data_IF_162683590644
#
_entry.id   IF_162683590644
#
_cell.length_a   1.000
_cell.length_b   1.000
_cell.length_c   1.000
_cell.angle_alpha   90.00
_cell.angle_beta   90.00
_cell.angle_gamma   90.00
#
_symmetry.space_group_name_H-M   'P 1'
#
loop_
_entity.id
_entity.type
_entity.pdbx_description
1 polymer ?
#
# COMPACT_ATOMS: atom_id res chain seq x y z
N UNK A 1 7.35 82.01 28.44
CA UNK A 1 8.01 81.03 27.42
C UNK A 1 7.63 80.20 27.98
N UNK A 2 6.80 78.97 27.80
CA UNK A 2 6.45 78.07 26.76
C UNK A 2 7.22 76.47 27.00
N UNK A 3 6.41 75.80 27.57
CA UNK A 3 6.93 74.22 27.38
C UNK A 3 5.84 73.37 28.07
N UNK A 4 5.16 72.78 27.69
CA UNK A 4 3.98 72.00 28.02
C UNK A 4 4.54 70.80 26.77
N UNK A 5 4.96 69.85 27.09
CA UNK A 5 5.10 68.62 26.05
C UNK A 5 4.80 67.44 27.73
N UNK A 6 3.98 66.43 27.05
CA UNK A 6 3.42 65.72 26.51
C UNK A 6 3.64 64.09 26.09
N UNK A 7 2.41 63.54 27.32
CA UNK A 7 2.73 62.74 27.31
C UNK A 7 2.12 61.56 26.12
N UNK A 8 3.25 61.12 24.62
CA UNK A 8 2.71 60.66 23.61
C UNK A 8 2.73 58.97 23.82
N UNK A 9 1.09 58.80 23.77
CA UNK A 9 0.41 57.39 24.31
C UNK A 9 0.89 56.94 22.08
N UNK A 10 1.93 55.79 22.57
CA UNK A 10 1.89 55.16 21.18
C UNK A 10 0.53 54.50 21.08
N UNK A 11 -0.65 54.25 19.79
CA UNK A 11 -1.22 52.90 19.65
C UNK A 11 -0.69 52.39 19.74
N UNK A 12 -0.53 50.90 20.33
CA UNK A 12 0.05 49.60 20.12
C UNK A 12 -1.53 49.14 18.83
N UNK A 13 -0.93 48.93 17.97
CA UNK A 13 -1.53 48.50 16.73
C UNK A 13 -1.77 46.73 17.24
N UNK A 14 -2.77 46.21 17.29
CA UNK A 14 -3.10 44.28 18.33
C UNK A 14 -3.40 44.24 16.82
N UNK A 15 -2.46 43.63 15.62
CA UNK A 15 -3.04 43.08 15.28
C UNK A 15 -3.71 41.57 15.08
N UNK A 16 -4.92 41.37 14.95
CA UNK A 16 -5.47 39.88 15.45
C UNK A 16 -5.19 39.63 14.03
N UNK A 17 -4.44 38.28 14.25
CA UNK A 17 -4.38 37.30 13.41
C UNK A 17 -4.74 36.20 13.34
N UNK A 18 -6.33 36.74 12.85
CA UNK A 18 -7.33 35.44 12.58
C UNK A 18 -6.60 34.44 12.07
N UNK A 19 -5.67 33.17 12.73
CA UNK A 19 -5.74 31.84 12.48
C UNK A 19 -7.27 31.11 12.06
N UNK A 20 -7.82 31.34 10.85
CA UNK A 20 -8.56 30.26 10.44
C UNK A 20 -8.23 28.76 10.27
N UNK A 21 -8.56 28.24 11.94
CA UNK A 21 -8.16 27.06 11.65
C UNK A 21 -9.22 26.48 10.79
N UNK A 22 -9.40 26.24 9.52
CA UNK A 22 -9.77 25.42 9.10
C UNK A 22 -10.09 23.63 9.76
N UNK A 23 -10.62 23.54 10.31
CA UNK A 23 -11.24 22.34 11.13
C UNK A 23 -11.70 21.69 9.50
N UNK A 24 -10.40 20.72 8.93
CA UNK A 24 -10.76 19.93 8.11
C UNK A 24 -11.30 18.55 8.73
N UNK A 25 -12.49 18.46 8.48
CA UNK A 25 -13.36 17.20 9.10
C UNK A 25 -11.88 16.19 8.97
N UNK A 26 -11.57 15.35 10.36
CA UNK A 26 -10.83 14.07 10.34
C UNK A 26 -11.56 12.94 8.98
N UNK A 27 -11.54 12.84 7.91
CA UNK A 27 -12.13 12.16 7.41
C UNK A 27 -10.95 10.56 7.83
N UNK A 28 -11.68 9.81 8.04
CA UNK A 28 -10.97 8.68 7.98
C UNK A 28 -10.21 8.60 6.76
N UNK A 29 -9.03 8.52 6.84
CA UNK A 29 -8.03 8.27 6.32
C UNK A 29 -7.67 6.34 5.21
N UNK A 30 -8.16 6.53 4.29
CA UNK A 30 -7.90 4.97 3.76
C UNK A 30 -6.06 4.84 3.38
N UNK A 31 -5.30 4.04 3.54
CA UNK A 31 -3.88 3.88 3.91
C UNK A 31 -3.90 3.10 2.15
N UNK A 32 -3.18 3.19 2.00
CA UNK A 32 -2.86 2.18 0.68
C UNK A 32 -0.84 1.67 0.90
N UNK A 33 -0.96 0.82 -0.01
CA UNK A 33 0.80 0.28 -0.12
C UNK A 33 0.27 -0.59 -1.23
N UNK A 34 2.07 -0.31 -1.93
CA UNK A 34 2.65 -1.46 -2.65
C UNK A 34 3.78 -2.00 -2.95
N UNK A 35 3.99 -3.09 -3.35
CA UNK A 35 5.40 -4.07 -3.00
C UNK A 35 5.24 -4.63 -4.41
N UNK A 36 6.52 -4.62 -5.00
CA UNK A 36 6.87 -5.17 -6.91
C UNK A 36 8.04 -5.36 -6.70
N UNK A 37 8.46 -6.58 -7.87
CA UNK A 37 9.85 -6.73 -7.77
C UNK A 37 9.98 -6.84 -9.59
N UNK A 38 10.90 -6.67 -9.90
CA UNK A 38 11.38 -6.55 -11.14
C UNK A 38 12.85 -7.52 -11.41
N UNK A 39 14.01 -7.57 -10.77
CA UNK A 39 14.80 -8.00 -10.40
C UNK A 39 14.92 -8.97 -9.25
N UNK A 40 15.32 -10.50 -9.99
CA UNK A 40 15.04 -11.95 -9.23
C UNK A 40 16.17 -12.52 -9.67
N UNK A 41 16.42 -13.25 -8.43
CA UNK A 41 17.09 -14.61 -8.35
C UNK A 41 16.06 -15.53 -9.15
N UNK A 42 16.27 -16.49 -9.65
CA UNK A 42 15.70 -17.69 -10.89
C UNK A 42 14.12 -17.53 -9.96
N UNK A 43 13.11 -17.02 -10.69
CA UNK A 43 12.96 -16.94 -12.76
C UNK A 43 13.14 -15.55 -12.93
N UNK A 44 13.41 -15.54 -14.05
CA UNK A 44 13.41 -14.32 -14.89
C UNK A 44 13.12 -12.66 -14.55
N UNK A 45 13.67 -11.93 -14.32
CA UNK A 45 13.40 -10.57 -14.16
C UNK A 45 12.34 -10.37 -14.71
N UNK A 46 11.29 -9.49 -14.56
CA UNK A 46 10.65 -8.63 -15.49
C UNK A 46 10.64 -7.07 -15.59
N UNK A 47 10.56 -6.18 -16.23
CA UNK A 47 10.34 -4.93 -17.17
C UNK A 47 9.31 -3.79 -16.32
N UNK A 48 8.27 -4.44 -15.79
CA UNK A 48 6.91 -3.01 -15.89
C UNK A 48 6.57 -3.40 -13.82
N UNK A 49 6.72 -3.83 -13.46
CA UNK A 49 5.93 -4.07 -12.10
C UNK A 49 6.23 -2.64 -10.99
N UNK A 50 7.44 -2.29 -11.04
CA UNK A 50 7.36 -0.91 -10.49
C UNK A 50 6.60 0.38 -11.49
N UNK A 51 6.50 0.31 -12.50
CA UNK A 51 5.46 0.88 -12.61
C UNK A 51 3.95 0.70 -12.74
N UNK A 52 3.39 -0.53 -12.58
CA UNK A 52 2.37 -0.93 -11.85
C UNK A 52 2.17 -0.50 -10.58
N UNK A 53 2.63 -1.08 -9.87
CA UNK A 53 2.97 -0.75 -8.21
C UNK A 53 3.07 1.10 -8.31
N UNK A 54 3.80 2.03 -8.42
CA UNK A 54 3.64 3.35 -8.48
C UNK A 54 2.58 3.78 -9.10
N UNK A 55 2.01 3.80 -10.38
CA UNK A 55 0.74 3.88 -10.86
C UNK A 55 -0.80 3.47 -10.00
N UNK A 56 -0.23 2.22 -9.09
CA UNK A 56 -1.59 1.98 -8.16
C UNK A 56 -1.89 3.11 -6.54
N UNK A 57 -0.13 3.29 -6.44
CA UNK A 57 0.10 3.96 -5.06
C UNK A 57 -0.24 5.41 -5.01
N UNK A 58 0.66 5.96 -6.18
CA UNK A 58 0.55 7.60 -6.48
C UNK A 58 -1.02 7.86 -6.75
N UNK A 59 -1.31 6.95 -7.81
CA UNK A 59 -2.96 7.54 -8.47
C UNK A 59 -4.10 7.44 -7.06
N UNK A 60 -3.93 6.17 -6.09
CA UNK A 60 -4.77 6.08 -5.46
C UNK A 60 -4.97 7.02 -4.19
N UNK A 61 -3.64 7.26 -3.77
CA UNK A 61 -2.63 8.16 -2.64
C UNK A 61 -2.60 9.31 -3.02
N UNK A 62 -2.90 9.52 -4.47
CA UNK A 62 -3.55 10.84 -4.06
C UNK A 62 -4.76 11.61 -4.49
N UNK A 63 -5.65 10.41 -4.46
CA UNK A 63 -6.90 10.53 -3.90
C UNK A 63 -7.65 11.70 -2.89
N UNK A 64 -8.71 12.20 -2.75
CA UNK A 64 -9.08 13.01 -1.58
C UNK A 64 -9.03 12.49 -0.54
N UNK A 65 -9.79 10.97 -0.20
CA UNK A 65 -9.90 9.89 0.49
C UNK A 65 -8.74 8.89 1.17
N UNK A 66 -7.93 8.66 0.42
CA UNK A 66 -6.30 8.08 0.94
C UNK A 66 -5.17 8.59 0.79
N UNK A 67 -4.14 7.65 1.33
CA UNK A 67 -3.02 8.21 1.58
C UNK A 67 -2.02 7.03 1.54
N UNK A 68 -0.96 7.14 0.65
CA UNK A 68 -0.09 5.93 0.45
C UNK A 68 0.60 6.02 1.94
N UNK A 69 1.32 5.03 2.33
CA UNK A 69 2.00 4.54 3.44
C UNK A 69 3.12 3.98 3.13
N UNK A 70 3.28 3.19 2.20
CA UNK A 70 4.63 2.81 1.73
C UNK A 70 4.75 2.06 0.26
N UNK A 71 5.41 2.45 -0.40
CA UNK A 71 5.75 1.50 -1.14
C UNK A 71 7.23 0.83 -1.67
N UNK A 72 7.46 -0.44 -1.87
CA UNK A 72 8.64 -0.92 -1.79
C UNK A 72 9.05 -1.75 -2.91
N UNK A 73 10.61 -1.70 -3.02
CA UNK A 73 10.91 -2.56 -4.95
C UNK A 73 11.81 -4.04 -4.53
N UNK A 74 11.80 -4.26 -5.48
CA UNK A 74 13.26 -5.61 -5.68
C UNK A 74 13.16 -5.75 -4.31
N UNK A 75 14.46 -5.54 -3.79
CA UNK A 75 14.86 -6.19 -2.39
C UNK A 75 14.67 -5.50 -1.18
N UNK A 76 14.37 -4.23 -1.46
CA UNK A 76 13.38 -3.79 -0.68
C UNK A 76 11.53 -4.73 -0.12
N UNK A 77 10.98 -4.75 -0.85
CA UNK A 77 9.81 -5.72 -1.18
C UNK A 77 10.10 -7.17 -0.57
N UNK A 78 9.46 -7.61 0.55
CA UNK A 78 10.40 -8.86 1.10
C UNK A 78 8.72 -9.36 1.67
N UNK A 79 8.74 -10.88 1.38
CA UNK A 79 7.81 -11.90 1.70
C UNK A 79 7.38 -11.28 3.15
N UNK A 80 8.17 -11.69 4.42
CA UNK A 80 7.61 -11.13 5.48
C UNK A 80 6.35 -10.30 6.05
N UNK A 81 6.38 -8.83 4.87
CA UNK A 81 5.61 -7.71 5.20
C UNK A 81 4.14 -8.48 4.82
N UNK A 82 4.25 -9.61 4.36
CA UNK A 82 2.83 -10.11 3.60
C UNK A 82 2.37 -11.63 4.92
N UNK A 83 3.35 -11.70 5.15
CA UNK A 83 2.93 -13.47 5.90
C UNK A 83 2.48 -12.77 7.29
N UNK A 84 1.52 -13.57 7.95
CA UNK A 84 0.96 -12.79 9.04
C UNK A 84 1.96 -14.16 10.43
N UNK A 85 2.06 -13.06 11.74
CA UNK A 85 3.25 -13.72 12.29
C UNK A 85 2.65 -14.70 13.24
N UNK A 86 1.38 -15.22 13.40
CA UNK A 86 1.02 -16.59 13.65
C UNK A 86 1.35 -17.84 12.65
N UNK A 87 1.97 -17.30 11.66
CA UNK A 87 2.40 -18.80 11.06
C UNK A 87 3.30 -19.04 11.32
N UNK A 88 3.84 -20.32 9.94
CA UNK A 88 5.27 -20.75 10.13
C UNK A 88 6.23 -19.37 9.90
N UNK A 89 7.72 -19.04 10.34
CA UNK A 89 8.46 -18.08 9.63
C UNK A 89 8.30 -16.92 10.56
N UNK A 90 9.21 -15.85 10.13
CA UNK A 90 8.97 -14.44 10.59
C UNK A 90 8.22 -13.63 10.03
N UNK A 91 6.80 -13.75 9.90
CA UNK A 91 6.22 -12.60 9.51
C UNK A 91 5.90 -11.45 10.47
N UNK A 92 5.27 -10.60 9.34
CA UNK A 92 5.14 -8.47 10.25
C UNK A 92 4.37 -7.97 9.69
N UNK A 93 3.10 -9.09 8.97
CA UNK A 93 2.47 -7.97 8.35
C UNK A 93 1.27 -6.79 9.31
N UNK A 94 1.67 -7.29 10.15
CA UNK A 94 0.80 -6.17 11.17
C UNK A 94 1.08 -5.18 11.63
N UNK A 95 2.27 -4.85 10.96
CA UNK A 95 3.33 -3.51 10.82
C UNK A 95 3.54 -2.75 9.49
N UNK A 96 3.12 -3.66 8.24
CA UNK A 96 3.27 -3.24 6.87
C UNK A 96 1.84 -3.42 6.19
N UNK A 97 1.71 -4.62 5.51
CA UNK A 97 0.80 -4.39 4.78
C UNK A 97 -0.68 -4.65 5.34
N UNK A 98 -0.71 -5.53 6.11
CA UNK A 98 -2.60 -5.94 7.20
C UNK A 98 -2.47 -4.40 7.81
N UNK A 99 -1.69 -3.05 8.47
CA UNK A 99 -1.75 -1.87 8.85
C UNK A 99 -2.12 -0.87 7.54
N UNK A 100 -2.64 -1.46 6.71
CA UNK A 100 -3.03 -0.41 5.58
C UNK A 100 -4.36 -1.34 5.00
N UNK A 101 -5.14 -0.08 4.50
CA UNK A 101 -6.45 -0.46 3.88
C UNK A 101 -6.49 -1.05 2.43
N UNK A 102 -5.84 -0.68 1.73
CA UNK A 102 -5.73 -1.43 0.02
C UNK A 102 -4.29 -1.97 0.06
N UNK A 103 -3.57 -3.02 0.01
CA UNK A 103 -2.26 -3.83 -0.52
C UNK A 103 -2.25 -3.82 -2.00
N UNK A 104 -1.19 -3.56 -2.26
CA UNK A 104 -1.07 -4.22 -4.26
C UNK A 104 0.20 -4.95 -3.95
N UNK A 105 0.37 -6.09 -5.47
CA UNK A 105 1.50 -6.67 -5.44
C UNK A 105 1.90 -6.64 -6.79
N UNK A 106 3.13 -7.07 -7.17
CA UNK A 106 3.20 -6.89 -8.30
C UNK A 106 4.69 -7.35 -8.89
N UNK A 107 4.70 -8.42 -9.77
CA UNK A 107 5.27 -9.57 -9.72
C UNK A 107 5.13 -11.20 -10.13
N UNK A 108 5.76 -11.75 -10.25
CA UNK A 108 5.78 -13.30 -10.47
C UNK A 108 5.06 -13.49 -9.85
N UNK A 109 4.03 -14.97 -10.02
CA UNK A 109 2.80 -15.89 -9.24
C UNK A 109 2.62 -17.24 -9.88
N UNK A 110 2.40 -17.70 -8.89
CA UNK A 110 2.19 -19.51 -9.12
C UNK A 110 0.23 -19.51 -8.65
N UNK A 111 0.10 -20.73 -8.81
CA UNK A 111 -1.00 -21.07 -7.82
C UNK A 111 -0.95 -21.22 -6.62
N UNK A 112 0.21 -21.42 -5.82
CA UNK A 112 0.26 -21.33 -4.36
C UNK A 112 0.94 -20.09 -3.93
N UNK A 113 0.79 -18.80 -4.60
CA UNK A 113 1.64 -17.73 -4.14
C UNK A 113 2.20 -16.70 -5.35
N UNK A 114 3.25 -15.88 -4.53
CA UNK A 114 3.70 -15.32 -5.38
C UNK A 114 5.47 -14.78 -5.05
N UNK A 115 6.34 -14.22 -5.55
CA UNK A 115 7.77 -14.44 -5.34
C UNK A 115 8.28 -13.51 -5.18
N UNK A 116 9.17 -13.07 -4.34
CA UNK A 116 10.27 -11.92 -3.98
C UNK A 116 11.79 -12.66 -4.36
N UNK A 117 12.47 -11.09 -4.55
CA UNK A 117 13.63 -11.19 -5.28
C UNK A 117 14.79 -11.82 -3.84
N UNK A 118 14.45 -11.15 -2.72
CA UNK A 118 15.56 -11.66 -1.23
C UNK A 118 14.37 -12.83 -0.39
N UNK A 119 15.48 -13.16 0.28
CA UNK A 119 15.13 -14.56 1.33
C UNK A 119 15.57 -13.79 2.73
N UNK A 120 15.00 -12.48 3.15
CA UNK A 120 15.06 -12.27 4.58
C UNK A 120 14.37 -12.86 5.53
N UNK A 121 13.57 -13.85 4.78
CA UNK A 121 12.72 -15.38 5.19
C UNK A 121 12.89 -16.26 4.07
N UNK A 122 11.84 -16.38 3.54
CA UNK A 122 11.95 -16.98 1.97
C UNK A 122 11.70 -16.00 1.12
N UNK A 123 11.59 -16.48 -0.26
CA UNK A 123 11.84 -15.84 -1.74
C UNK A 123 10.32 -15.91 -1.84
N UNK A 124 9.01 -16.15 -1.54
CA UNK A 124 8.03 -16.63 -2.05
C UNK A 124 7.27 -17.04 -0.26
N UNK A 125 6.22 -16.06 -0.82
CA UNK A 125 4.81 -16.11 0.18
C UNK A 125 3.76 -17.43 -0.32
N UNK A 126 3.69 -18.01 0.45
CA UNK A 126 2.51 -19.23 0.15
C UNK A 126 1.03 -18.63 0.90
N UNK A 127 -0.12 -18.99 0.58
CA UNK A 127 -0.97 -18.75 0.64
C UNK A 127 -1.63 -19.16 2.29
N UNK A 128 -0.93 -20.51 2.51
CA UNK A 128 -0.41 -21.18 3.79
C UNK A 128 -0.09 -19.45 5.08
N UNK A 129 0.36 -18.93 4.27
CA UNK A 129 1.65 -18.15 5.42
C UNK A 129 0.64 -16.96 5.59
N UNK A 130 -0.42 -17.00 4.71
CA UNK A 130 -1.55 -15.42 4.64
C UNK A 130 -2.31 -15.36 5.88
N UNK A 131 -2.58 -14.34 6.55
CA UNK A 131 -3.87 -13.86 6.92
C UNK A 131 -4.10 -12.82 6.95
N UNK A 132 -5.10 -12.11 6.57
CA UNK A 132 -4.70 -10.55 6.29
C UNK A 132 -6.35 -10.66 6.42
N UNK A 133 -6.50 -8.72 6.87
CA UNK A 133 -7.35 -7.85 7.69
C UNK A 133 -7.88 -8.56 9.01
N UNK A 134 -7.25 -9.54 9.76
CA UNK A 134 -7.28 -9.40 11.15
C UNK A 134 -6.69 -8.51 11.78
N UNK A 135 -6.58 -7.34 10.93
CA UNK A 135 -5.89 -5.30 11.45
C UNK A 135 -6.36 -4.72 10.79
N UNK A 136 -6.12 -4.49 9.89
CA UNK A 136 -6.87 -3.31 9.15
C UNK A 136 -6.90 -3.32 7.44
N UNK A 137 -6.58 -4.32 6.82
CA UNK A 137 -6.56 -4.94 5.55
C UNK A 137 -8.12 -5.56 5.15
N UNK A 138 -8.67 -4.41 4.10
CA UNK A 138 -9.92 -4.58 3.57
C UNK A 138 -9.53 -5.26 2.07
N UNK A 139 -8.77 -4.63 1.71
CA UNK A 139 -8.95 -4.88 0.39
C UNK A 139 -7.15 -5.50 -0.39
N UNK A 140 -6.74 -6.29 -1.13
CA UNK A 140 -5.72 -6.43 -1.81
C UNK A 140 -5.51 -6.70 -2.99
N UNK A 141 -5.21 -6.67 -4.03
CA UNK A 141 -4.57 -7.17 -5.98
C UNK A 141 -3.37 -7.70 -5.57
N UNK A 142 -3.65 -8.81 -6.38
CA UNK A 142 -2.23 -9.34 -6.94
C UNK A 142 -2.52 -9.58 -8.26
N UNK A 143 -1.27 -8.21 -8.81
CA UNK A 143 -0.69 -8.36 -10.17
C UNK A 143 0.59 -9.43 -9.96
N UNK A 144 0.10 -10.75 -10.11
CA UNK A 144 0.87 -12.15 -10.47
C UNK A 144 -0.31 -13.01 -10.90
N UNK A 145 1.07 -13.57 -11.57
CA UNK A 145 0.10 -15.21 -12.48
C UNK A 145 -0.35 -16.01 -12.00
N UNK A 146 -1.57 -16.82 -12.52
CA UNK A 146 -2.42 -17.97 -11.50
C UNK A 146 -2.38 -17.72 -10.02
N UNK A 147 -2.73 -16.54 -9.37
CA UNK A 147 -2.60 -16.42 -7.92
C UNK A 147 -4.23 -16.77 -7.82
N UNK A 148 -4.84 -16.85 -8.51
CA UNK A 148 -6.61 -16.84 -8.61
C UNK A 148 -6.69 -17.61 -9.40
N UNK A 149 -6.13 -18.86 -9.81
CA UNK A 149 -6.62 -19.89 -11.12
C UNK A 149 -7.90 -20.65 -10.38
N UNK A 150 -8.51 -21.43 -11.46
CA UNK A 150 -9.96 -21.33 -10.63
C UNK A 150 -9.86 -22.80 -10.15
N UNK A 151 -8.76 -23.77 -10.17
CA UNK A 151 -8.59 -24.83 -9.59
C UNK A 151 -8.44 -24.83 -8.32
N UNK A 152 -7.84 -23.88 -7.86
CA UNK A 152 -7.36 -23.52 -6.70
C UNK A 152 -7.10 -22.21 -5.94
N UNK A 153 -7.64 -21.40 -6.26
CA UNK A 153 -8.10 -19.67 -5.51
C UNK A 153 -8.73 -20.95 -4.32
N UNK A 154 -9.05 -21.60 -4.28
CA UNK A 154 -9.91 -21.69 -2.67
C UNK A 154 -8.90 -22.17 -1.48
N UNK A 155 -7.82 -21.98 -1.84
CA UNK A 155 -6.57 -22.23 -1.11
C UNK A 155 -6.47 -20.80 -0.15
N UNK A 156 -6.82 -19.63 -0.76
CA UNK A 156 -6.92 -18.42 -0.46
C UNK A 156 -7.93 -17.93 0.45
N UNK A 157 -9.24 -19.09 0.75
CA UNK A 157 -9.93 -18.59 1.64
C UNK A 157 -9.53 -18.75 3.26
N UNK A 158 -8.53 -19.80 3.79
CA UNK A 158 -7.69 -19.39 5.10
C UNK A 158 -7.22 -18.06 5.07
N UNK A 159 -6.83 -17.12 4.12
CA UNK A 159 -5.87 -15.76 4.24
C UNK A 159 -7.27 -14.83 4.64
N UNK A 160 -8.75 -14.89 4.65
CA UNK A 160 -9.49 -13.77 4.71
C UNK A 160 -9.53 -14.29 6.61
N UNK A 161 -9.10 -13.52 7.06
CA UNK A 161 -9.29 -13.14 9.01
C UNK A 161 -10.07 -12.01 9.00
N UNK A 162 -10.06 -11.13 7.72
CA UNK A 162 -10.96 -9.49 7.88
C UNK A 162 -11.48 -9.01 6.36
N UNK A 163 -10.50 -9.56 5.15
CA UNK A 163 -10.66 -9.16 3.92
C UNK A 163 -11.94 -9.35 3.69
N UNK A 164 -12.20 -8.18 2.91
CA UNK A 164 -13.26 -7.76 2.19
C UNK A 164 -13.66 -8.25 0.44
N UNK A 165 -12.24 -8.09 -0.19
CA UNK A 165 -12.23 -8.57 -1.20
C UNK A 165 -10.44 -8.67 -1.56
N UNK A 166 -9.91 -9.75 -2.65
CA UNK A 166 -8.78 -10.36 -3.03
C UNK A 166 -9.22 -10.50 -4.78
N UNK A 167 -8.39 -9.84 -5.66
CA UNK A 167 -8.26 -9.61 -7.06
C UNK A 167 -7.03 -10.18 -7.08
N UNK A 168 -7.23 -11.06 -8.54
CA UNK A 168 -6.03 -11.15 -9.47
C UNK A 168 -6.30 -12.06 -10.50
N UNK A 169 -5.31 -12.88 -10.72
CA UNK A 169 -5.28 -13.52 -12.31
C UNK A 169 -5.73 -14.85 -11.87
N UNK A 170 -6.14 -15.54 -12.79
CA UNK A 170 -6.60 -16.39 -13.54
C UNK A 170 -5.84 -17.52 -14.29
N UNK A 171 -5.40 -16.58 -15.13
CA UNK A 171 -3.97 -16.96 -15.94
C UNK A 171 -2.80 -16.57 -16.10
N UNK A 172 -1.51 -16.65 -16.91
CA UNK A 172 -0.31 -15.35 -17.17
C UNK A 172 -1.01 -14.03 -17.18
N UNK A 173 -0.51 -13.33 -16.50
CA UNK A 173 -0.19 -12.08 -16.52
C UNK A 173 0.75 -11.25 -16.95
N UNK A 174 0.28 -10.23 -18.08
CA UNK A 174 1.08 -9.87 -18.86
C UNK A 174 1.99 -8.65 -18.14
N UNK A 175 3.52 -8.65 -18.60
CA UNK A 175 4.56 -8.07 -18.24
C UNK A 175 4.14 -6.55 -19.08
N UNK A 176 3.33 -5.07 -18.40
CA UNK A 176 3.04 -4.19 -18.49
C UNK A 176 2.78 -2.88 -17.91
N UNK A 177 3.10 -1.88 -18.73
CA UNK A 177 3.83 -0.52 -17.02
C UNK A 177 2.09 0.15 -17.11
N UNK A 178 1.25 -0.19 -17.11
CA UNK A 178 -0.14 0.46 -16.83
C UNK A 178 -1.54 0.04 -16.04
N UNK A 179 -1.12 -1.25 -15.46
CA UNK A 179 -1.70 -1.98 -14.73
C UNK A 179 -2.57 -1.81 -13.91
N UNK A 180 -1.84 -0.55 -12.93
CA UNK A 180 -1.97 -0.45 -11.54
C UNK A 180 -2.88 1.46 -11.81
N UNK A 181 -1.99 1.62 -12.92
CA UNK A 181 -3.29 3.23 -13.02
C UNK A 181 -4.59 2.54 -13.60
N UNK A 182 -4.37 2.09 -14.37
CA UNK A 182 -5.46 1.83 -15.09
C UNK A 182 -6.63 1.26 -14.47
N UNK A 183 -6.25 0.52 -13.25
CA UNK A 183 -6.74 -0.06 -12.36
C UNK A 183 -7.57 0.98 -11.14
N UNK A 184 -6.70 1.77 -10.96
CA UNK A 184 -6.93 2.79 -9.96
C UNK A 184 -8.13 3.83 -10.56
N UNK A 185 -8.10 4.10 -11.99
CA UNK A 185 -8.64 5.32 -12.28
C UNK A 185 -10.05 4.61 -12.74
N UNK A 186 -10.55 3.54 -12.35
CA UNK A 186 -11.80 2.71 -12.32
C UNK A 186 -12.56 3.16 -11.11
N UNK A 187 -11.67 3.05 -9.98
CA UNK A 187 -12.01 3.00 -8.90
C UNK A 187 -12.38 4.40 -8.48
N UNK A 188 -11.85 5.86 -8.63
CA UNK A 188 -11.65 6.69 -8.28
C UNK A 188 -12.03 7.74 -8.88
#
# INVERSE_FOLDING_TARGET
MNGKTGLQAFPMLLALLLVSVVMVPASAYYYCCAEWVNNYPPPSDLEHNDENAQGFYYQLGGDSSWWGDFIYGDGQALERHWKDPSKSGNGIDYIYTDDTHFAFFSGHGAPEGFAFSSSQDDTFLSYSDALWGNTQMDWITIDACTVLRENSHTNWYNAFGGLHSMTGFHTECHDVSDRGSNFVHRMV
#
